data_IF_763360580072
#
_entry.id   IF_763360580072
#
_cell.length_a   1.000
_cell.length_b   1.000
_cell.length_c   1.000
_cell.angle_alpha   90.00
_cell.angle_beta   90.00
_cell.angle_gamma   90.00
#
_symmetry.space_group_name_H-M   'P 1'
#
loop_
_entity.id
_entity.type
_entity.pdbx_description
1 polymer ?
#
# COMPACT_ATOMS: atom_id res chain seq x y z
N UNK A 1 -16.04 5.65 1.03
CA UNK A 1 -15.49 4.25 1.28
C UNK A 1 -13.71 4.54 1.59
N UNK A 2 -13.62 3.81 2.73
CA UNK A 2 -11.79 4.01 2.84
C UNK A 2 -11.41 2.28 3.12
N UNK A 3 -10.15 2.47 2.56
CA UNK A 3 -8.71 1.08 3.06
C UNK A 3 -8.25 1.90 3.90
N UNK A 4 -7.84 1.06 5.21
CA UNK A 4 -7.08 1.40 5.92
C UNK A 4 -5.88 0.18 6.67
N UNK A 5 -5.22 0.45 7.40
CA UNK A 5 -4.14 -0.31 7.83
C UNK A 5 -3.24 -0.05 8.49
N UNK A 6 -2.27 -0.67 9.55
CA UNK A 6 -1.39 -0.30 10.02
C UNK A 6 0.12 -1.29 9.40
N UNK A 7 1.26 -0.21 8.69
CA UNK A 7 2.29 -0.87 8.29
C UNK A 7 3.64 -0.72 9.13
N UNK A 8 4.11 -1.72 9.19
CA UNK A 8 5.48 -1.79 10.13
C UNK A 8 6.78 -1.99 9.01
N UNK A 9 7.40 -0.95 8.63
CA UNK A 9 8.73 -1.06 7.77
C UNK A 9 9.61 -1.58 8.50
N UNK A 10 10.10 -2.93 8.25
CA UNK A 10 10.93 -3.23 9.50
C UNK A 10 12.78 -2.69 8.91
N UNK A 11 12.85 -3.55 7.32
CA UNK A 11 14.15 -3.60 7.00
C UNK A 11 13.90 -2.31 5.19
N UNK A 12 12.69 -2.84 4.80
CA UNK A 12 11.76 -2.02 3.50
C UNK A 12 10.96 -1.39 3.63
N UNK A 13 10.51 -0.71 2.51
CA UNK A 13 9.35 0.53 2.99
C UNK A 13 8.39 0.40 1.44
N UNK A 14 8.92 -0.26 0.85
CA UNK A 14 8.40 -0.61 -0.48
C UNK A 14 7.30 -1.81 -0.57
N UNK A 15 6.35 -1.43 0.21
CA UNK A 15 5.03 -2.37 0.41
C UNK A 15 3.81 -1.80 0.21
N UNK A 16 2.46 -2.22 0.12
CA UNK A 16 1.22 -1.83 0.90
C UNK A 16 0.52 -3.06 0.83
N UNK A 17 -0.71 -2.53 1.39
CA UNK A 17 -2.05 -3.33 1.12
C UNK A 17 -2.59 -2.81 -0.19
N UNK A 18 -3.33 -3.89 -0.95
CA UNK A 18 -3.12 -3.69 -2.35
C UNK A 18 -4.77 -4.62 -2.68
N UNK A 19 -5.39 -3.98 -3.59
CA UNK A 19 -6.80 -4.24 -4.29
C UNK A 19 -7.05 -4.56 -5.54
N UNK A 20 -6.94 -5.74 -5.96
CA UNK A 20 -7.37 -6.46 -7.60
C UNK A 20 -8.83 -6.25 -7.88
N UNK A 21 -9.16 -5.24 -8.56
CA UNK A 21 -10.67 -5.62 -9.13
C UNK A 21 -11.14 -6.19 -10.44
N UNK A 22 -12.27 -6.50 -10.05
CA UNK A 22 -12.96 -7.77 -10.79
C UNK A 22 -12.55 -7.20 -12.56
N UNK A 23 -12.22 -6.06 -12.88
CA UNK A 23 -12.22 -5.39 -13.97
C UNK A 23 -10.39 -5.69 -14.48
N UNK A 24 -9.64 -6.49 -13.59
CA UNK A 24 -8.29 -6.25 -13.60
C UNK A 24 -7.50 -5.59 -13.63
N UNK A 25 -7.95 -4.21 -13.01
CA UNK A 25 -7.21 -2.86 -12.79
C UNK A 25 -6.64 -3.30 -10.82
N UNK A 26 -5.59 -2.91 -10.50
CA UNK A 26 -5.40 -2.65 -9.34
C UNK A 26 -5.18 -1.23 -8.69
N UNK A 27 -5.34 -1.38 -7.33
CA UNK A 27 -5.48 0.03 -6.59
C UNK A 27 -3.95 0.61 -6.72
N UNK A 28 -2.90 -0.04 -6.44
CA UNK A 28 -1.59 0.28 -6.79
C UNK A 28 -1.29 1.01 -8.43
N UNK A 29 -2.18 0.22 -9.60
CA UNK A 29 -1.81 0.86 -10.41
C UNK A 29 -2.44 2.35 -10.57
N UNK A 30 -3.39 3.06 -10.00
CA UNK A 30 -4.13 4.30 -9.96
C UNK A 30 -3.00 5.43 -9.52
N UNK A 31 -4.16 6.35 -9.47
CA UNK A 31 -3.40 7.73 -9.38
C UNK A 31 -3.60 8.28 -7.98
N UNK A 32 -4.36 7.07 -7.28
CA UNK A 32 -4.24 6.63 -5.50
C UNK A 32 -3.13 7.42 -4.98
N UNK A 33 -3.83 8.20 -3.54
CA UNK A 33 -2.82 8.76 -2.80
C UNK A 33 -3.36 7.91 -0.86
N UNK A 34 -2.57 7.47 -0.48
CA UNK A 34 -2.88 8.00 0.92
C UNK A 34 -2.97 9.55 1.43
N UNK A 35 -4.15 9.16 2.79
CA UNK A 35 -4.12 10.46 3.36
C UNK A 35 -2.49 11.68 3.46
N UNK A 36 -1.36 11.23 3.85
CA UNK A 36 -0.14 12.15 3.44
C UNK A 36 -0.26 12.84 2.30
N UNK A 37 -0.48 12.16 1.29
CA UNK A 37 -0.30 12.65 -0.58
C UNK A 37 0.73 11.39 -0.90
N UNK A 38 0.91 10.79 -0.74
CA UNK A 38 1.91 9.72 -1.16
C UNK A 38 1.38 8.68 -1.93
N UNK A 39 1.80 8.21 -3.22
CA UNK A 39 1.28 7.52 -4.27
C UNK A 39 1.24 5.90 -3.18
N UNK A 40 0.06 5.57 -3.41
CA UNK A 40 0.18 3.66 -3.32
C UNK A 40 0.38 2.85 -4.15
N UNK A 41 1.65 3.41 -5.14
CA UNK A 41 2.22 2.75 -5.54
C UNK A 41 3.41 1.61 -4.96
N UNK A 42 3.97 0.65 -4.51
CA UNK A 42 5.16 -0.15 -3.77
C UNK A 42 6.07 1.13 -3.95
N UNK A 43 6.74 0.85 -5.59
CA UNK A 43 7.83 1.51 -5.93
C UNK A 43 8.54 3.19 -5.52
N UNK A 44 6.81 3.73 -5.37
CA UNK A 44 6.69 5.18 -4.66
C UNK A 44 6.94 5.47 -2.99
N UNK A 45 6.27 4.18 -2.51
CA UNK A 45 6.77 3.91 -0.60
C UNK A 45 7.91 4.05 -0.75
N UNK A 46 9.08 5.69 -0.38
CA UNK A 46 10.26 5.06 -0.18
C UNK A 46 10.33 5.25 0.89
N UNK A 47 11.51 4.85 1.80
CA UNK A 47 11.83 4.62 3.02
C UNK A 47 12.70 6.54 3.62
N UNK A 48 12.49 7.36 2.50
CA UNK A 48 12.20 8.59 3.00
C UNK A 48 11.59 9.57 3.51
N UNK A 49 10.12 8.71 3.07
CA UNK A 49 8.73 9.21 3.21
C UNK A 49 8.10 8.45 4.58
N UNK A 50 8.84 6.72 4.45
CA UNK A 50 8.21 6.03 5.56
C UNK A 50 9.12 5.39 6.24
N UNK A 51 9.85 5.74 6.96
CA UNK A 51 10.77 5.12 7.46
C UNK A 51 11.10 3.50 8.20
N UNK A 52 11.92 2.75 8.12
CA UNK A 52 12.06 1.85 8.76
C UNK A 52 11.89 2.12 10.36
N UNK A 53 11.64 0.80 11.18
CA UNK A 53 11.76 0.95 12.60
C UNK A 53 10.75 1.38 13.20
N UNK A 54 9.39 2.27 12.12
CA UNK A 54 7.69 2.86 13.10
C UNK A 54 6.85 2.02 12.48
N UNK A 55 5.87 2.02 13.07
CA UNK A 55 4.20 2.16 12.49
C UNK A 55 3.66 3.17 11.93
N UNK A 56 2.96 3.09 10.89
CA UNK A 56 2.25 3.81 9.81
C UNK A 56 1.15 3.68 9.56
N UNK A 57 -0.08 4.33 9.90
CA UNK A 57 -1.68 4.76 9.84
C UNK A 57 -1.27 4.70 8.47
N UNK A 58 -2.29 3.80 7.29
CA UNK A 58 -2.69 4.30 5.82
C UNK A 58 -3.69 4.00 6.33
N UNK A 59 -4.45 5.04 4.85
CA UNK A 59 -5.93 5.42 4.98
C UNK A 59 -6.01 5.99 3.36
N UNK A 60 -6.40 5.18 3.16
CA UNK A 60 -6.87 5.77 1.40
C UNK A 60 -8.53 6.02 0.53
N UNK A 61 -8.81 7.01 0.17
CA UNK A 61 -9.60 7.30 -0.27
C UNK A 61 -10.65 6.39 -1.58
N UNK A 62 -10.89 5.40 -1.49
CA UNK A 62 -11.68 4.49 -3.03
C UNK A 62 -12.72 5.18 -3.45
N UNK A 63 -13.12 6.62 -2.88
CA UNK A 63 -14.05 6.94 -3.97
C UNK A 63 -13.84 7.20 -5.57
N UNK A 64 -12.58 7.36 -5.72
CA UNK A 64 -12.45 6.98 -7.08
C UNK A 64 -12.83 5.69 -7.87
N UNK A 65 -13.09 4.67 -6.86
CA UNK A 65 -13.09 3.22 -7.62
C UNK A 65 -14.87 3.43 -7.18
N UNK A 66 -15.59 3.97 -7.07
CA UNK A 66 -17.27 3.89 -7.16
C UNK A 66 -17.42 2.65 -7.72
N UNK A 67 -18.67 1.72 -8.27
CA UNK A 67 -19.52 0.71 -8.71
C UNK A 67 -17.67 -0.19 -9.20
N UNK A 68 -16.73 -0.10 -8.99
CA UNK A 68 -16.14 -1.18 -8.92
C UNK A 68 -15.96 -2.29 -7.93
N UNK A 69 -15.90 -3.75 -8.33
CA UNK A 69 -15.87 -4.75 -7.44
C UNK A 69 -14.69 -5.42 -6.88
N UNK A 70 -13.96 -5.23 -5.91
CA UNK A 70 -12.93 -6.53 -4.93
C UNK A 70 -13.10 -7.61 -5.69
N UNK A 71 -12.03 -8.03 -5.99
CA UNK A 71 -11.57 -9.58 -6.50
C UNK A 71 -11.03 -10.11 -5.65
N UNK A 72 -9.86 -10.21 -5.17
CA UNK A 72 -9.05 -10.03 -4.14
C UNK A 72 -8.00 -9.11 -3.01
N UNK A 73 -7.68 -9.17 -1.75
CA UNK A 73 -6.61 -8.38 -1.72
C UNK A 73 -5.18 -9.33 -1.26
N UNK A 74 -4.88 -7.57 -1.69
CA UNK A 74 -2.87 -8.55 -1.86
C UNK A 74 -2.16 -7.23 -0.71
N UNK A 75 -0.74 -7.76 -0.32
CA UNK A 75 -0.23 -7.37 0.16
C UNK A 75 1.21 -7.56 -1.57
N UNK A 76 1.77 -6.24 -1.77
CA UNK A 76 2.21 -6.14 -2.80
C UNK A 76 3.33 -5.37 -2.61
N UNK A 77 4.40 -5.89 -3.18
CA UNK A 77 6.14 -5.20 -3.41
C UNK A 77 6.43 -4.92 -4.46
N UNK A 78 7.58 -3.90 -4.58
CA UNK A 78 8.28 -3.49 -5.11
C UNK A 78 9.59 -3.34 -4.86
N UNK A 79 10.81 -4.10 -5.06
CA UNK A 79 12.41 -3.56 -4.61
C UNK A 79 12.82 -3.67 -6.02
N UNK A 80 12.28 -2.86 -7.22
CA UNK A 80 13.00 -2.48 -8.23
C UNK A 80 13.50 -1.69 -8.36
N UNK A 81 13.45 -0.18 -7.20
CA UNK A 81 13.99 0.63 -6.84
C UNK A 81 15.02 0.56 -5.61
N UNK A 82 15.14 -0.58 -4.63
CA UNK A 82 15.77 -0.93 -3.99
C UNK A 82 16.68 -1.05 -3.83
N UNK A 83 18.10 -0.72 -3.55
CA UNK A 83 19.52 -1.37 -3.47
C UNK A 83 19.83 -2.20 -2.84
N UNK A 84 19.11 -2.37 -1.79
CA UNK A 84 19.04 -3.66 -0.78
C UNK A 84 18.71 -4.83 -1.31
N UNK A 85 19.54 -6.00 -1.48
CA UNK A 85 19.67 -7.25 -1.61
C UNK A 85 19.17 -8.13 -0.42
N UNK A 86 18.69 -9.33 -0.50
CA UNK A 86 18.26 -10.21 0.79
C UNK A 86 17.49 -10.66 1.93
N UNK A 87 17.50 -8.60 1.74
CA UNK A 87 16.82 -8.64 3.69
C UNK A 87 15.72 -7.74 2.84
N UNK A 88 14.49 -8.31 3.61
CA UNK A 88 12.99 -7.94 3.15
C UNK A 88 12.45 -8.00 4.77
N UNK A 89 12.04 -7.10 5.28
CA UNK A 89 10.42 -7.72 6.34
C UNK A 89 10.02 -6.12 6.14
N UNK A 90 8.77 -6.24 6.25
CA UNK A 90 7.00 -5.43 6.33
C UNK A 90 6.33 -6.23 7.23
N UNK A 91 6.01 -5.89 8.23
CA UNK A 91 4.63 -6.18 8.95
C UNK A 91 3.10 -5.80 8.33
N UNK A 92 1.74 -5.82 8.46
CA UNK A 92 0.89 -5.23 7.65
C UNK A 92 -0.05 -5.70 9.26
N UNK A 93 -0.88 -4.65 9.80
CA UNK A 93 -1.94 -5.02 11.01
C UNK A 93 -3.12 -4.41 10.32
N UNK A 94 -4.22 -4.69 11.13
CA UNK A 94 -5.51 -4.34 11.11
C UNK A 94 -5.72 -4.10 9.44
N UNK A 95 -6.00 -4.43 8.96
CA UNK A 95 -6.49 -4.53 7.49
C UNK A 95 -7.93 -3.99 7.78
N UNK A 96 -8.42 -3.23 7.27
CA UNK A 96 -9.87 -2.99 6.93
C UNK A 96 -10.34 -2.09 6.16
N UNK A 97 -11.43 -2.79 5.50
CA UNK A 97 -12.56 -1.66 4.30
C UNK A 97 -13.71 -1.24 5.02
N UNK A 98 -14.00 0.01 4.95
CA UNK A 98 -15.29 0.62 5.43
C UNK A 98 -15.98 1.59 5.43
N UNK A 99 -16.97 2.14 5.95
CA UNK A 99 -17.14 3.76 5.73
C UNK A 99 -17.15 4.58 6.62
#
# INVERSE_FOLDING_TARGET
MKLRWLQYNGVQCTAIVDIEFTDGTRLSSSSATDTAGVSINPKNRTCNTYGTGFWFYVEVNLSQFAGKRIKRWLFTYDNSVSNIKGNWRIYFDDPNLGF
#
